data_IF_492346187474
#
_entry.id   IF_492346187474
#
_cell.length_a   1.000
_cell.length_b   1.000
_cell.length_c   1.000
_cell.angle_alpha   90.00
_cell.angle_beta   90.00
_cell.angle_gamma   90.00
#
_symmetry.space_group_name_H-M   'P 1'
#
loop_
_entity.id
_entity.type
_entity.pdbx_description
1 polymer ?
#
# COMPACT_ATOMS: atom_id res chain seq x y z
N UNK A 1 -28.19 63.92 -0.85
CA UNK A 1 -28.05 63.09 0.28
C UNK A 1 -29.02 62.53 0.94
N UNK A 2 -29.11 62.10 1.95
CA UNK A 2 -27.55 60.72 1.99
C UNK A 2 -28.06 59.15 1.46
N UNK A 3 -26.87 58.64 1.41
CA UNK A 3 -26.43 56.95 1.45
C UNK A 3 -26.48 56.44 2.33
N UNK A 4 -27.68 54.97 2.68
CA UNK A 4 -26.86 54.34 3.42
C UNK A 4 -27.52 53.13 2.69
N UNK A 5 -26.25 51.95 2.34
CA UNK A 5 -25.46 51.10 2.02
C UNK A 5 -26.12 49.79 2.67
N UNK A 6 -26.83 49.16 2.26
CA UNK A 6 -27.10 47.55 2.88
C UNK A 6 -26.77 46.69 1.90
N UNK A 7 -25.51 46.12 2.13
CA UNK A 7 -24.89 44.89 1.92
C UNK A 7 -25.83 43.65 2.66
N UNK A 8 -26.76 42.84 1.97
CA UNK A 8 -26.96 41.33 2.49
C UNK A 8 -25.47 40.64 2.25
N UNK A 9 -24.83 40.64 2.46
CA UNK A 9 -23.78 39.10 2.29
C UNK A 9 -24.55 38.22 3.05
N UNK A 10 -25.25 37.31 1.67
CA UNK A 10 -25.63 35.97 2.12
C UNK A 10 -24.66 34.93 2.59
N UNK A 11 -23.58 34.57 3.74
CA UNK A 11 -22.64 34.57 3.77
C UNK A 11 -23.02 32.69 3.62
N UNK A 12 -23.07 32.39 2.95
CA UNK A 12 -23.32 30.46 2.79
C UNK A 12 -22.14 30.09 3.74
N UNK A 13 -22.53 29.96 4.43
CA UNK A 13 -21.35 28.71 5.56
C UNK A 13 -21.44 26.84 4.76
N UNK A 14 -21.21 26.78 3.87
CA UNK A 14 -21.28 25.54 3.63
C UNK A 14 -19.98 24.66 4.54
N UNK A 15 -20.16 24.51 5.39
CA UNK A 15 -19.43 23.50 6.36
C UNK A 15 -19.27 22.21 5.30
N UNK A 16 -18.05 21.97 4.16
CA UNK A 16 -17.98 20.66 3.91
C UNK A 16 -17.15 20.18 5.16
N UNK A 17 -17.89 19.38 5.66
CA UNK A 17 -17.67 18.07 6.53
C UNK A 17 -17.33 17.20 5.30
N UNK A 18 -16.05 16.83 4.83
CA UNK A 18 -15.25 15.70 3.72
C UNK A 18 -14.38 14.91 4.60
N UNK A 19 -15.13 14.16 6.33
CA UNK A 19 -13.97 13.50 6.81
C UNK A 19 -14.53 11.98 6.49
N UNK A 20 -15.04 11.75 5.42
CA UNK A 20 -15.09 10.49 4.72
C UNK A 20 -14.75 10.56 3.33
N UNK A 21 -13.47 9.87 3.36
CA UNK A 21 -13.21 9.50 2.03
C UNK A 21 -11.34 9.26 1.90
N UNK A 22 -10.68 9.51 2.32
CA UNK A 22 -8.84 8.49 1.82
C UNK A 22 -8.91 7.62 1.60
N UNK A 23 -8.69 7.39 0.58
CA UNK A 23 -7.79 5.88 0.14
C UNK A 23 -7.27 5.48 1.05
N UNK A 24 -6.91 4.17 1.10
CA UNK A 24 -5.60 3.29 1.95
C UNK A 24 -4.50 4.13 1.53
N UNK A 25 -4.21 3.85 0.37
CA UNK A 25 -2.95 4.53 -0.11
C UNK A 25 -3.01 6.20 0.49
N UNK A 26 -3.47 6.96 0.44
CA UNK A 26 -3.58 8.27 1.14
C UNK A 26 -3.21 8.33 2.63
N UNK A 27 -3.69 7.68 3.46
CA UNK A 27 -3.73 7.44 4.88
C UNK A 27 -2.63 6.52 5.00
N UNK A 28 -1.93 5.73 4.70
CA UNK A 28 -0.61 4.97 4.25
C UNK A 28 0.20 4.88 3.06
N UNK A 29 0.81 6.23 3.28
CA UNK A 29 1.74 6.43 1.41
C UNK A 29 2.75 5.16 1.66
N UNK A 30 3.22 4.88 2.58
CA UNK A 30 4.46 3.53 2.48
C UNK A 30 3.80 2.06 1.94
N UNK A 31 2.12 1.89 2.42
CA UNK A 31 1.90 0.78 1.94
C UNK A 31 1.84 1.18 0.05
N UNK A 32 1.43 2.57 -0.29
CA UNK A 32 1.07 2.85 -1.34
C UNK A 32 2.79 2.49 -2.26
N UNK A 33 3.65 3.13 -1.90
CA UNK A 33 5.19 3.05 -2.45
C UNK A 33 5.65 1.47 -2.16
N UNK A 34 4.94 0.35 -1.66
CA UNK A 34 5.40 -1.06 -1.46
C UNK A 34 4.02 -1.43 -2.58
N UNK A 35 2.95 -1.05 -2.53
CA UNK A 35 1.63 -1.16 -4.00
C UNK A 35 2.48 -1.38 -5.15
N UNK A 36 3.10 0.41 -5.71
CA UNK A 36 3.47 0.36 -6.61
C UNK A 36 4.80 -0.62 -7.61
N UNK A 37 5.39 -0.84 -6.51
CA UNK A 37 6.64 -1.85 -7.06
C UNK A 37 5.86 -3.41 -6.75
N UNK A 38 5.19 -3.56 -5.98
CA UNK A 38 4.78 -5.52 -6.01
C UNK A 38 3.60 -5.48 -6.89
N UNK A 39 2.94 -4.18 -7.82
CA UNK A 39 2.24 -4.29 -8.41
C UNK A 39 2.49 -4.77 -10.20
N UNK A 40 3.57 -4.26 -9.97
CA UNK A 40 4.45 -3.72 -11.06
C UNK A 40 5.36 -5.44 -11.72
N UNK A 41 5.81 -5.65 -11.14
CA UNK A 41 6.68 -7.00 -10.52
C UNK A 41 5.91 -7.88 -10.70
N UNK A 42 4.88 -8.81 -10.25
CA UNK A 42 4.00 -9.54 -10.06
C UNK A 42 3.05 -9.25 -11.45
N UNK A 43 2.48 -8.41 -11.56
CA UNK A 43 1.66 -8.20 -13.40
C UNK A 43 2.56 -9.14 -14.55
N UNK A 44 3.96 -8.49 -14.38
CA UNK A 44 4.83 -8.68 -15.69
C UNK A 44 5.67 -10.28 -15.49
N UNK A 45 5.57 -11.05 -13.86
CA UNK A 45 5.85 -12.69 -13.84
C UNK A 45 4.48 -13.36 -14.26
N UNK A 46 3.31 -12.76 -14.27
CA UNK A 46 2.00 -13.58 -14.52
C UNK A 46 2.31 -13.90 -16.76
N UNK A 47 3.13 -12.89 -17.35
CA UNK A 47 3.25 -13.06 -18.42
C UNK A 47 4.81 -13.37 -18.69
N UNK A 48 5.37 -14.10 -17.32
CA UNK A 48 6.76 -15.00 -17.64
C UNK A 48 7.66 -14.04 -17.77
N UNK A 49 7.96 -12.60 -17.47
CA UNK A 49 8.23 -11.79 -17.65
C UNK A 49 9.20 -11.17 -16.14
N UNK A 50 10.18 -11.98 -15.82
CA UNK A 50 10.68 -11.83 -14.56
C UNK A 50 11.99 -10.70 -14.32
N UNK A 51 12.44 -9.90 -15.43
CA UNK A 51 13.26 -8.77 -15.76
C UNK A 51 13.20 -7.75 -14.64
N UNK A 52 11.41 -7.43 -14.69
CA UNK A 52 11.18 -6.10 -13.12
C UNK A 52 11.61 -6.91 -11.86
N UNK A 53 11.00 -8.04 -11.45
CA UNK A 53 11.42 -8.47 -10.14
C UNK A 53 13.09 -8.73 -9.71
N UNK A 54 13.75 -9.17 -10.83
CA UNK A 54 15.19 -9.48 -10.72
C UNK A 54 15.94 -7.97 -10.39
N UNK A 55 15.31 -6.93 -11.15
CA UNK A 55 16.16 -5.47 -11.39
C UNK A 55 15.38 -4.49 -9.62
N UNK A 56 14.12 -5.41 -9.19
CA UNK A 56 13.83 -4.59 -8.41
C UNK A 56 13.33 -5.13 -6.83
N UNK A 57 14.19 -5.95 -6.87
CA UNK A 57 13.53 -6.58 -5.29
C UNK A 57 14.25 -6.27 -4.14
N UNK A 58 15.53 -5.86 -4.50
CA UNK A 58 15.95 -4.73 -3.02
C UNK A 58 14.76 -3.61 -3.01
N UNK A 59 14.62 -2.79 -3.50
CA UNK A 59 13.88 -1.90 -3.65
C UNK A 59 12.65 -2.16 -3.15
N UNK A 60 11.89 -3.20 -3.54
CA UNK A 60 10.60 -4.25 -2.75
C UNK A 60 10.88 -4.12 -1.28
N UNK A 61 11.94 -4.72 -1.37
CA UNK A 61 12.44 -4.86 0.29
C UNK A 61 12.66 -3.59 1.11
N UNK A 62 13.25 -2.96 0.36
CA UNK A 62 13.86 -1.41 1.44
C UNK A 62 12.24 -1.12 1.35
N UNK A 63 11.07 -1.11 0.65
CA UNK A 63 9.82 -0.27 0.87
C UNK A 63 9.08 -1.55 1.46
N UNK A 64 9.47 -2.43 2.32
CA UNK A 64 9.19 -3.24 2.86
C UNK A 64 9.17 -2.69 4.05
N UNK A 65 10.71 -3.06 4.36
CA UNK A 65 11.39 -2.52 5.60
C UNK A 65 10.67 -1.17 6.18
N UNK A 66 10.44 -0.11 5.18
CA UNK A 66 9.72 0.92 5.62
C UNK A 66 8.27 0.70 6.20
N UNK A 67 7.85 -0.56 6.23
CA UNK A 67 6.20 -0.74 6.73
C UNK A 67 6.73 -1.22 7.90
N UNK A 68 5.63 -0.02 8.65
CA UNK A 68 5.89 -0.45 10.34
C UNK A 68 4.61 -0.23 10.97
N UNK A 69 4.48 -0.33 12.24
CA UNK A 69 3.25 -0.21 13.02
C UNK A 69 3.15 1.22 13.69
N UNK A 70 4.41 1.88 13.84
CA UNK A 70 4.12 3.22 14.22
C UNK A 70 4.03 4.23 12.93
N UNK A 71 3.70 3.41 11.43
CA UNK A 71 3.40 4.49 10.51
C UNK A 71 2.18 3.83 9.62
N UNK A 72 1.76 2.78 10.36
CA UNK A 72 0.30 2.32 9.92
C UNK A 72 -0.59 3.31 10.65
N UNK A 73 -1.77 3.49 9.97
CA UNK A 73 -2.76 4.55 10.67
C UNK A 73 -3.75 3.70 11.90
N UNK A 74 -3.79 4.46 12.74
CA UNK A 74 -4.27 3.57 13.92
C UNK A 74 -5.69 2.86 14.05
N UNK A 75 -6.31 3.16 12.73
CA UNK A 75 -7.68 2.68 12.66
C UNK A 75 -7.06 0.87 12.21
N UNK A 76 -5.98 0.69 11.53
CA UNK A 76 -5.74 -0.83 10.89
C UNK A 76 -4.61 -1.29 11.83
N UNK A 77 -4.42 -1.31 12.94
CA UNK A 77 -3.61 -1.69 13.94
C UNK A 77 -4.51 -2.65 14.05
N UNK A 78 -5.25 -3.58 14.12
CA UNK A 78 -5.52 -4.84 14.64
C UNK A 78 -4.37 -5.60 14.80
N UNK A 79 -4.30 -6.56 15.63
CA UNK A 79 -3.30 -7.92 15.94
C UNK A 79 -3.02 -9.03 14.49
N UNK A 80 -3.94 -9.33 13.92
CA UNK A 80 -4.01 -9.73 12.85
C UNK A 80 -3.75 -8.91 11.46
N UNK A 81 -3.50 -7.76 11.37
CA UNK A 81 -3.14 -7.11 10.34
C UNK A 81 -1.63 -7.04 10.63
N UNK A 82 -1.29 -6.70 12.13
CA UNK A 82 -0.05 -6.55 12.09
C UNK A 82 1.17 -7.53 12.08
N UNK A 83 0.27 -8.91 12.04
CA UNK A 83 0.89 -10.34 12.16
C UNK A 83 1.06 -10.98 10.39
N UNK A 84 0.12 -10.43 9.59
CA UNK A 84 0.36 -10.09 8.64
C UNK A 84 1.21 -9.44 7.75
N UNK A 85 1.40 -7.75 8.28
CA UNK A 85 2.74 -7.31 7.90
C UNK A 85 4.13 -8.20 8.39
N UNK A 86 4.03 -8.60 9.49
CA UNK A 86 5.33 -9.37 9.35
C UNK A 86 5.77 -10.51 8.41
N UNK A 87 4.89 -11.31 7.98
CA UNK A 87 4.47 -12.52 7.27
C UNK A 87 5.12 -11.75 5.76
N UNK A 88 4.24 -10.45 5.52
CA UNK A 88 4.60 -9.89 4.23
C UNK A 88 5.89 -9.77 3.74
N UNK A 89 6.81 -8.68 5.29
CA UNK A 89 7.78 -8.57 4.92
C UNK A 89 8.73 -9.61 5.05
N UNK A 90 8.98 -10.68 5.74
CA UNK A 90 9.51 -12.23 5.62
C UNK A 90 9.28 -12.59 4.22
N UNK A 91 8.07 -13.01 3.42
CA UNK A 91 7.96 -12.98 2.25
C UNK A 91 8.74 -11.93 1.50
N UNK A 92 8.99 -10.97 1.26
CA UNK A 92 9.69 -9.99 0.93
C UNK A 92 11.20 -10.10 0.76
N UNK A 93 11.39 -10.47 1.82
CA UNK A 93 12.90 -10.93 2.03
C UNK A 93 13.27 -12.02 1.26
N UNK A 94 12.42 -12.88 1.44
CA UNK A 94 12.59 -14.43 0.64
C UNK A 94 12.86 -13.82 -0.82
N UNK A 95 11.82 -13.09 -1.14
CA UNK A 95 11.58 -13.17 -3.02
C UNK A 95 13.34 -12.27 -3.26
N UNK A 96 13.72 -11.57 -2.44
CA UNK A 96 14.79 -11.01 -2.36
C UNK A 96 16.34 -11.96 -2.19
N UNK A 97 15.85 -12.61 -1.48
CA UNK A 97 17.12 -13.55 -1.59
C UNK A 97 17.05 -14.54 -2.55
N UNK A 98 15.92 -14.69 -3.00
CA UNK A 98 15.94 -15.92 -4.12
C UNK A 98 16.12 -15.21 -5.76
N UNK A 99 16.04 -14.14 -5.90
CA UNK A 99 16.74 -12.98 -6.85
C UNK A 99 18.40 -12.96 -6.91
N UNK A 100 18.90 -12.67 -5.79
CA UNK A 100 20.47 -12.42 -5.40
C UNK A 100 20.81 -13.91 -5.33
N UNK A 101 20.39 -14.68 -5.16
CA UNK A 101 20.91 -16.16 -5.17
C UNK A 101 20.73 -16.53 -6.67
N UNK A 102 20.32 -16.09 -7.49
CA UNK A 102 20.05 -16.38 -9.18
C UNK A 102 19.20 -18.18 -9.18
N UNK A 103 18.05 -18.08 -7.79
CA UNK A 103 16.85 -18.89 -7.91
C UNK A 103 16.43 -19.12 -9.40
N UNK A 104 15.76 -20.50 -9.55
CA UNK A 104 15.08 -21.09 -10.36
C UNK A 104 13.42 -19.49 -10.81
N UNK A 105 13.70 -19.55 -12.03
CA UNK A 105 12.24 -18.34 -12.22
C UNK A 105 11.02 -19.41 -11.90
N UNK A 106 10.83 -20.74 -11.84
CA UNK A 106 9.75 -20.97 -11.22
C UNK A 106 9.75 -20.53 -9.90
N UNK A 107 10.89 -20.93 -8.74
CA UNK A 107 10.93 -20.83 -7.60
C UNK A 107 10.48 -19.25 -7.33
N UNK A 108 11.11 -18.16 -7.75
CA UNK A 108 11.02 -16.84 -7.92
C UNK A 108 9.25 -16.98 -8.20
N UNK A 109 8.93 -16.79 -9.38
CA UNK A 109 7.37 -16.57 -9.54
C UNK A 109 6.03 -17.45 -8.59
N UNK A 110 6.73 -18.57 -8.10
CA UNK A 110 6.06 -18.72 -6.98
C UNK A 110 6.16 -18.02 -5.84
N UNK A 111 7.27 -17.80 -5.55
CA UNK A 111 7.46 -17.06 -4.23
C UNK A 111 7.00 -15.60 -4.43
N UNK A 112 6.46 -14.39 -5.36
CA UNK A 112 6.61 -13.63 -6.07
C UNK A 112 4.73 -14.16 -5.80
N UNK A 113 4.81 -14.92 -5.94
CA UNK A 113 2.60 -15.31 -6.34
C UNK A 113 2.30 -15.48 -4.65
N UNK A 114 3.02 -16.21 -3.56
CA UNK A 114 2.57 -15.85 -2.39
C UNK A 114 2.66 -14.56 -1.73
N UNK A 115 4.07 -14.09 -2.10
CA UNK A 115 4.08 -12.44 -1.39
C UNK A 115 2.98 -11.68 -1.65
N UNK A 116 2.70 -11.81 -3.28
CA UNK A 116 1.09 -10.92 -3.76
C UNK A 116 0.13 -11.27 -2.73
N UNK A 117 -0.49 -12.44 -2.61
CA UNK A 117 -1.67 -12.66 -1.96
C UNK A 117 -1.69 -12.51 -0.37
N UNK A 118 -0.20 -12.38 0.32
CA UNK A 118 -0.43 -11.63 1.21
C UNK A 118 -1.06 -10.70 1.23
N UNK A 119 0.19 -9.34 0.51
CA UNK A 119 -0.47 -8.20 0.33
C UNK A 119 -1.69 -8.16 0.07
N UNK A 120 -2.61 -8.48 -0.88
CA UNK A 120 -4.22 -8.70 -1.13
C UNK A 120 -4.67 -9.19 0.21
N UNK A 121 -4.42 -9.72 0.92
CA UNK A 121 -5.04 -10.18 2.15
C UNK A 121 -4.88 -8.72 2.98
N UNK A 122 -3.77 -8.23 3.31
CA UNK A 122 -3.44 -7.02 3.82
C UNK A 122 -4.76 -6.10 3.31
N UNK A 123 -4.64 -5.75 2.10
CA UNK A 123 -5.55 -4.45 1.12
C UNK A 123 -7.12 -4.88 1.45
N UNK A 124 -7.15 -6.66 1.92
CA UNK A 124 -8.34 -6.80 2.19
C UNK A 124 -8.91 -6.12 3.47
N UNK A 125 -8.21 -6.60 4.37
CA UNK A 125 -8.50 -6.23 6.24
C UNK A 125 -8.67 -4.61 6.26
N UNK A 126 -7.68 -3.97 5.45
CA UNK A 126 -7.93 -2.61 5.73
C UNK A 126 -9.04 -1.79 4.88
N UNK A 127 -9.45 -2.53 4.14
CA UNK A 127 -11.08 -2.36 3.46
C UNK A 127 -12.29 -2.84 3.95
N UNK A 128 -11.70 -4.11 4.74
CA UNK A 128 -13.27 -4.24 5.62
C UNK A 128 -13.58 -4.03 6.60
N UNK A 129 -12.74 -3.26 7.63
CA UNK A 129 -12.43 -2.52 8.58
C UNK A 129 -13.46 -0.96 8.33
N UNK A 130 -13.65 -0.77 7.20
CA UNK A 130 -14.74 0.65 7.13
C UNK A 130 -16.18 0.25 7.15
N UNK A 131 -16.42 -1.25 7.65
CA UNK A 131 -17.74 -1.57 8.02
C UNK A 131 -17.99 -1.93 9.45
#
# INVERSE_FOLDING_TARGET
MKIIKSLFAFATFFAFNTASGLSLTERWPQIKAYHEIITKTFHSSAEGNLNPIKTHSELLLERADALSVENMPEEFRSPKLIESLVVLKKETKTVNELVQQNAGDDEITKALGKLHETFHKIVKMCQNEKK
#
